data_IF_792783242557
#
_entry.id   IF_792783242557
#
_cell.length_a   1.000
_cell.length_b   1.000
_cell.length_c   1.000
_cell.angle_alpha   90.00
_cell.angle_beta   90.00
_cell.angle_gamma   90.00
#
_symmetry.space_group_name_H-M   'P 1'
#
loop_
_entity.id
_entity.type
_entity.pdbx_description
1 polymer ?
#
# COMPACT_ATOMS: atom_id res chain seq x y z
N UNK A 1 -5.02 7.99 23.04
CA UNK A 1 -4.11 7.74 22.10
C UNK A 1 -2.71 6.88 22.59
N UNK A 2 -2.36 5.63 22.82
CA UNK A 2 -0.81 5.17 23.62
C UNK A 2 -0.06 5.60 22.36
N UNK A 3 1.32 5.80 22.98
CA UNK A 3 2.35 5.80 22.34
C UNK A 3 2.41 4.75 21.32
N UNK A 4 2.15 3.33 22.09
CA UNK A 4 1.90 1.91 20.79
C UNK A 4 1.40 2.50 19.76
N UNK A 5 0.00 3.04 19.98
CA UNK A 5 -0.97 2.96 18.53
C UNK A 5 -0.73 4.44 17.95
N UNK A 6 0.46 5.20 18.38
CA UNK A 6 1.06 6.28 17.62
C UNK A 6 1.86 5.50 16.59
N UNK A 7 3.14 4.64 17.22
CA UNK A 7 4.09 4.08 16.29
C UNK A 7 3.20 3.45 15.12
N UNK A 8 2.90 2.46 15.58
CA UNK A 8 1.53 1.55 14.95
C UNK A 8 1.34 2.49 13.13
N UNK A 9 0.60 3.75 13.66
CA UNK A 9 -0.03 4.48 13.00
C UNK A 9 1.26 5.02 11.29
N UNK A 10 2.63 4.81 12.34
CA UNK A 10 3.47 5.27 11.57
C UNK A 10 3.96 4.52 9.95
N UNK A 11 3.78 5.21 8.52
CA UNK A 11 4.07 4.51 7.59
C UNK A 11 5.48 3.88 7.53
N UNK A 12 6.55 4.29 8.37
CA UNK A 12 7.57 3.05 8.70
C UNK A 12 7.49 1.58 9.33
N UNK A 13 6.45 1.56 9.74
CA UNK A 13 6.33 0.72 10.85
C UNK A 13 6.05 -1.08 9.81
N UNK A 14 5.63 -1.26 8.57
CA UNK A 14 5.10 -1.78 7.86
C UNK A 14 6.59 -2.67 7.17
N UNK A 15 7.42 -1.96 6.60
CA UNK A 15 8.36 -1.94 5.95
C UNK A 15 9.58 -2.68 7.18
N UNK A 16 9.12 -2.06 8.56
CA UNK A 16 10.66 -2.48 9.68
C UNK A 16 10.05 -3.80 10.03
N UNK A 17 8.66 -3.43 9.95
CA UNK A 17 7.82 -5.02 10.65
C UNK A 17 8.39 -6.28 10.02
N UNK A 18 8.05 -6.48 8.98
CA UNK A 18 8.49 -7.14 7.80
C UNK A 18 9.89 -7.61 7.57
N UNK A 19 10.89 -6.53 7.54
CA UNK A 19 12.43 -6.53 7.97
C UNK A 19 13.04 -7.14 8.99
N UNK A 20 12.07 -7.32 10.40
CA UNK A 20 12.24 -7.58 11.56
C UNK A 20 11.94 -9.65 11.24
N UNK A 21 10.88 -9.79 11.08
CA UNK A 21 10.13 -10.72 11.18
C UNK A 21 10.52 -11.75 10.26
N UNK A 22 11.34 -11.37 9.02
CA UNK A 22 12.01 -12.50 7.89
C UNK A 22 13.48 -12.39 8.58
N UNK A 23 13.92 -11.38 9.26
CA UNK A 23 15.27 -11.28 9.21
C UNK A 23 15.92 -10.81 7.80
N UNK A 24 15.58 -9.62 7.27
CA UNK A 24 16.06 -9.00 6.17
C UNK A 24 17.51 -8.09 6.76
N UNK A 25 18.15 -8.71 5.72
CA UNK A 25 19.51 -7.72 6.10
C UNK A 25 19.96 -6.49 4.78
N UNK A 26 20.12 -5.07 5.05
CA UNK A 26 20.14 -4.28 4.50
C UNK A 26 19.50 -3.08 4.51
N UNK A 27 19.22 -2.65 3.89
CA UNK A 27 18.15 -1.18 4.01
C UNK A 27 16.49 -1.29 3.64
N UNK A 28 16.47 -0.87 5.08
CA UNK A 28 14.44 -0.49 4.57
C UNK A 28 14.04 0.75 4.33
N UNK A 29 13.43 0.64 3.29
CA UNK A 29 12.55 1.76 2.51
C UNK A 29 11.23 2.22 2.25
N UNK A 30 10.91 2.71 3.51
CA UNK A 30 9.47 2.87 3.44
C UNK A 30 9.08 4.06 2.18
N UNK A 31 8.44 3.65 1.50
CA UNK A 31 7.57 4.64 0.62
C UNK A 31 6.32 4.91 1.24
N UNK A 32 6.51 6.49 0.77
CA UNK A 32 4.94 6.89 1.00
C UNK A 32 4.61 8.24 0.02
N UNK A 33 4.18 7.60 -0.87
CA UNK A 33 3.25 8.89 -2.06
C UNK A 33 2.01 8.05 -2.36
N UNK A 34 1.21 8.07 -1.32
CA UNK A 34 -0.35 7.80 -1.78
C UNK A 34 -0.63 6.40 -2.46
N UNK A 35 -1.42 6.49 -3.18
CA UNK A 35 -1.15 5.17 -4.31
C UNK A 35 -0.70 4.59 -4.69
N UNK A 36 0.53 5.52 -5.00
CA UNK A 36 1.79 5.09 -5.62
C UNK A 36 2.78 4.48 -5.49
N UNK A 37 2.55 4.32 -3.93
CA UNK A 37 4.10 3.50 -2.71
C UNK A 37 4.38 2.34 -3.54
N UNK A 38 3.22 1.33 -3.61
CA UNK A 38 4.03 0.24 -4.00
C UNK A 38 4.40 0.05 -5.10
N UNK A 39 3.98 0.72 -6.02
CA UNK A 39 4.87 1.13 -7.53
C UNK A 39 5.83 1.59 -7.11
N UNK A 40 6.27 2.60 -6.72
CA UNK A 40 7.60 3.11 -6.39
C UNK A 40 8.30 2.12 -5.45
N UNK A 41 8.41 1.90 -4.26
CA UNK A 41 8.99 0.01 -3.55
C UNK A 41 9.37 -0.74 -4.87
N UNK A 42 8.42 -1.12 -6.07
CA UNK A 42 9.17 -2.40 -6.26
C UNK A 42 9.93 -1.43 -7.54
N UNK A 43 9.69 -0.34 -7.63
CA UNK A 43 10.83 1.02 -8.82
C UNK A 43 12.10 0.41 -7.93
N UNK A 44 12.24 1.10 -6.96
CA UNK A 44 13.40 1.52 -6.00
C UNK A 44 13.80 -0.27 -5.94
N UNK A 45 13.75 -1.53 -5.47
CA UNK A 45 13.57 -2.62 -5.41
C UNK A 45 14.24 -2.99 -6.66
N UNK A 46 13.79 -2.60 -7.69
CA UNK A 46 14.41 -3.32 -9.29
C UNK A 46 15.89 -2.28 -9.86
N UNK A 47 15.75 -1.02 -9.32
CA UNK A 47 17.10 -0.14 -9.57
C UNK A 47 17.87 -0.59 -8.46
N UNK A 48 17.74 -0.80 -7.28
CA UNK A 48 18.66 -1.41 -6.27
C UNK A 48 19.31 -2.64 -7.29
N UNK A 49 18.42 -3.88 -7.10
CA UNK A 49 19.18 -5.15 -8.34
C UNK A 49 20.00 -4.81 -9.65
N UNK A 50 19.36 -3.99 -10.13
CA UNK A 50 20.07 -3.69 -11.94
C UNK A 50 21.15 -3.24 -11.73
N UNK A 51 21.18 -1.97 -10.68
CA UNK A 51 22.57 -1.15 -10.40
C UNK A 51 23.67 -2.08 -9.55
N UNK A 52 23.30 -3.28 -9.03
CA UNK A 52 24.30 -4.04 -8.11
C UNK A 52 24.39 -3.79 -6.31
N UNK A 53 23.28 -2.47 -5.92
CA UNK A 53 23.23 -2.47 -4.89
C UNK A 53 23.14 -3.61 -3.96
N UNK A 54 21.80 -4.49 -4.05
CA UNK A 54 21.19 -5.34 -3.81
C UNK A 54 21.01 -6.71 -4.65
N UNK A 55 21.22 -7.95 -4.01
CA UNK A 55 20.83 -9.62 -4.74
C UNK A 55 19.51 -9.63 -4.66
N UNK A 56 18.78 -9.53 -3.56
CA UNK A 56 17.31 -9.85 -3.35
C UNK A 56 17.06 -8.69 -2.58
N UNK A 57 15.26 -8.22 -3.51
CA UNK A 57 14.71 -7.39 -2.91
C UNK A 57 13.34 -7.70 -2.28
N UNK A 58 12.73 -7.81 -1.10
CA UNK A 58 11.07 -7.69 -1.14
C UNK A 58 10.79 -6.22 -1.24
N UNK A 59 9.77 -5.91 -2.03
CA UNK A 59 8.76 -5.00 -2.37
C UNK A 59 7.66 -5.12 -2.42
N UNK A 60 6.38 -4.06 -1.95
CA UNK A 60 5.21 -4.03 -2.74
C UNK A 60 4.49 -2.55 -1.43
N UNK A 61 3.28 -3.00 -1.52
CA UNK A 61 2.58 -2.34 -0.24
C UNK A 61 1.50 -2.94 0.63
N UNK A 62 1.36 -2.20 1.70
CA UNK A 62 0.26 -2.90 2.41
C UNK A 62 -0.83 -1.75 2.55
N UNK A 63 -1.86 -2.54 3.09
CA UNK A 63 -3.01 -1.38 3.18
C UNK A 63 -4.24 -2.09 4.56
N UNK A 64 -4.54 -1.66 5.08
CA UNK A 64 -5.58 -1.88 6.23
C UNK A 64 -7.14 -1.14 5.89
N UNK A 65 -8.02 -1.92 5.47
CA UNK A 65 -9.58 -1.49 5.58
C UNK A 65 -10.03 -1.21 6.93
N UNK A 66 -10.14 0.39 7.14
CA UNK A 66 -10.44 1.01 8.39
C UNK A 66 -11.50 1.91 8.12
N UNK A 67 -12.57 2.33 9.23
CA UNK A 67 -13.73 3.13 8.92
C UNK A 67 -13.39 4.38 8.35
N UNK A 68 -12.26 4.74 8.86
CA UNK A 68 -11.96 6.40 8.50
C UNK A 68 -11.58 6.52 6.82
N UNK A 69 -10.01 5.47 6.79
CA UNK A 69 -9.93 5.51 5.53
C UNK A 69 -11.32 5.11 4.33
N UNK A 70 -12.37 4.63 4.40
CA UNK A 70 -13.72 4.47 4.00
C UNK A 70 -14.11 5.27 4.07
N UNK A 71 -14.48 6.25 5.25
CA UNK A 71 -15.73 7.12 5.27
C UNK A 71 -14.24 8.86 4.41
N UNK A 72 -13.35 8.47 4.17
CA UNK A 72 -12.53 9.48 3.31
C UNK A 72 -12.79 9.12 1.97
N UNK A 73 -12.51 8.15 1.64
CA UNK A 73 -12.94 7.52 -0.09
C UNK A 73 -14.45 8.12 -0.43
N UNK A 74 -15.52 7.75 0.65
CA UNK A 74 -16.92 7.42 0.48
C UNK A 74 -17.24 9.88 0.16
N UNK A 75 -16.35 10.28 1.12
CA UNK A 75 -16.98 11.51 1.45
C UNK A 75 -16.21 12.17 -0.38
N UNK A 76 -15.33 11.94 -0.40
CA UNK A 76 -14.44 12.56 -1.68
C UNK A 76 -15.53 11.70 -3.09
N UNK A 77 -16.40 10.72 -2.92
CA UNK A 77 -17.10 10.32 -4.15
C UNK A 77 -16.31 9.57 -4.63
N UNK A 78 -15.12 9.07 -4.50
CA UNK A 78 -14.03 8.03 -4.95
C UNK A 78 -14.12 6.60 -5.13
N UNK A 79 -15.10 6.13 -3.84
CA UNK A 79 -14.98 4.89 -3.84
C UNK A 79 -16.27 4.25 -4.67
N UNK A 80 -15.77 2.96 -5.37
CA UNK A 80 -17.27 2.14 -6.12
C UNK A 80 -18.60 1.91 -5.50
N UNK A 81 -19.60 2.03 -6.20
CA UNK A 81 -21.12 1.68 -5.52
C UNK A 81 -21.58 0.83 -6.10
N UNK A 82 -20.82 -0.05 -6.76
CA UNK A 82 -21.26 -1.55 -7.54
C UNK A 82 -21.32 -2.65 -6.05
N UNK A 83 -21.97 -2.57 -5.00
CA UNK A 83 -22.11 -3.59 -4.22
C UNK A 83 -22.71 -4.51 -4.22
N UNK A 84 -23.71 -4.49 -4.71
CA UNK A 84 -24.81 -5.52 -6.08
C UNK A 84 -24.36 -6.29 -7.06
N UNK A 85 -23.02 -5.71 -7.34
CA UNK A 85 -22.10 -6.08 -8.13
C UNK A 85 -21.06 -6.53 -8.35
N UNK A 86 -20.24 -6.73 -7.02
CA UNK A 86 -18.72 -6.80 -6.64
C UNK A 86 -18.09 -7.14 -7.52
N UNK A 87 -18.16 -8.02 -8.55
CA UNK A 87 -17.40 -8.99 -9.57
C UNK A 87 -17.19 -7.59 -10.72
N UNK A 88 -17.95 -6.80 -10.78
CA UNK A 88 -18.02 -5.72 -11.93
C UNK A 88 -16.99 -4.58 -11.52
N UNK A 89 -16.49 -4.66 -10.27
CA UNK A 89 -15.46 -3.71 -9.77
C UNK A 89 -14.28 -4.42 -8.86
N UNK A 90 -12.98 -3.50 -8.53
CA UNK A 90 -12.50 -2.57 -9.32
C UNK A 90 -12.18 -2.66 -10.93
N UNK A 91 -12.21 -1.34 -11.99
CA UNK A 91 -12.35 -1.81 -13.46
C UNK A 91 -11.35 -0.67 -13.65
N UNK A 92 -9.74 -0.73 -13.56
CA UNK A 92 -8.69 0.15 -13.31
C UNK A 92 -8.47 0.21 -14.95
N UNK A 93 -8.70 1.80 -15.52
CA UNK A 93 -8.53 2.42 -17.03
C UNK A 93 -9.70 1.95 -17.38
N UNK A 94 -10.47 1.10 -17.56
CA UNK A 94 -11.95 0.70 -18.13
C UNK A 94 -12.62 2.19 -17.74
N UNK A 95 -13.31 2.75 -19.17
CA UNK A 95 -14.62 3.79 -19.42
C UNK A 95 -15.69 3.46 -18.73
N UNK A 96 -16.11 2.20 -18.09
CA UNK A 96 -17.25 1.99 -17.62
C UNK A 96 -17.03 1.81 -15.51
N UNK A 97 -15.68 2.38 -15.48
CA UNK A 97 -15.69 2.18 -14.14
C UNK A 97 -16.60 3.01 -13.28
N UNK A 98 -16.57 3.39 -11.82
CA UNK A 98 -17.22 3.93 -11.02
C UNK A 98 -16.58 4.31 -9.80
N UNK A 99 -15.53 3.87 -9.74
CA UNK A 99 -14.19 4.22 -8.35
C UNK A 99 -13.53 3.17 -7.89
N UNK A 100 -12.74 3.39 -7.14
CA UNK A 100 -11.89 1.97 -6.60
C UNK A 100 -12.58 0.90 -5.21
N UNK A 101 -11.88 0.73 -5.20
CA UNK A 101 -12.54 -0.66 -4.28
C UNK A 101 -11.10 -0.71 -2.84
N UNK A 102 -11.08 -0.24 -2.05
CA UNK A 102 -9.49 -0.09 -0.60
C UNK A 102 -9.91 -1.58 -0.11
N UNK A 103 -8.47 -1.67 -0.59
CA UNK A 103 -7.58 -2.97 -0.11
C UNK A 103 -7.78 -3.49 1.21
N UNK A 104 -7.33 -4.50 1.78
CA UNK A 104 -7.59 -5.12 2.74
C UNK A 104 -6.03 -5.96 2.59
#
# INVERSE_FOLDING_TARGET
>A
MTATTYVEMMSHTCAVNIGLFFGLKGRIIPTASACTSGSQGVGYAYEAIKFGQQTLMAAGGAEELCAADSAVFDTLFAASLKNDTPELTPRPFDAGRDGLVIGE
#
